data_IF_621359979661
#
_entry.id   IF_621359979661
#
_cell.length_a   1.000
_cell.length_b   1.000
_cell.length_c   1.000
_cell.angle_alpha   90.00
_cell.angle_beta   90.00
_cell.angle_gamma   90.00
#
_symmetry.space_group_name_H-M   'P 1'
#
loop_
_entity.id
_entity.type
_entity.pdbx_description
1 polymer ?
#
# COMPACT_ATOMS: atom_id res chain seq x y z
N UNK A 1 14.14 8.86 6.28
CA UNK A 1 14.76 9.11 5.01
C UNK A 1 15.41 10.59 4.92
N UNK A 2 16.21 10.71 4.32
CA UNK A 2 17.45 11.41 3.72
C UNK A 2 17.40 12.09 2.00
N UNK A 3 17.16 13.33 1.73
CA UNK A 3 17.14 13.61 0.78
C UNK A 3 18.69 14.00 -0.15
N UNK A 4 19.39 13.15 0.39
CA UNK A 4 21.08 12.74 0.08
C UNK A 4 21.19 11.71 -0.26
N UNK A 5 20.28 10.64 -0.14
CA UNK A 5 20.87 9.57 -1.27
C UNK A 5 21.34 8.42 0.15
N UNK A 6 21.55 8.78 1.54
CA UNK A 6 22.16 7.85 2.63
C UNK A 6 21.45 6.97 3.00
N UNK A 7 20.29 7.06 2.68
CA UNK A 7 19.13 6.13 3.66
C UNK A 7 19.64 4.73 3.52
N UNK A 8 19.53 3.67 3.87
CA UNK A 8 19.61 2.45 4.22
C UNK A 8 18.97 1.54 4.71
N UNK A 9 18.76 0.79 4.55
CA UNK A 9 17.95 -0.84 5.61
C UNK A 9 19.20 -1.43 6.11
N UNK A 10 18.38 -1.57 7.75
CA UNK A 10 19.12 -2.56 8.55
C UNK A 10 18.04 -3.66 9.05
N UNK A 11 19.29 -4.65 8.98
CA UNK A 11 18.31 -5.78 10.00
C UNK A 11 19.15 -6.10 10.91
N UNK A 12 18.51 -6.01 12.08
CA UNK A 12 19.15 -5.51 13.28
C UNK A 12 18.52 -6.79 14.26
N UNK A 13 19.08 -7.48 15.67
CA UNK A 13 18.88 -8.47 16.15
C UNK A 13 18.29 -7.90 17.00
N UNK A 14 16.68 -8.33 17.47
CA UNK A 14 16.74 -7.85 18.72
C UNK A 14 16.42 -7.82 19.93
N UNK A 15 17.78 -9.25 20.20
CA UNK A 15 17.92 -9.31 21.80
C UNK A 15 19.30 -8.45 22.23
N UNK A 16 20.16 -8.27 21.21
CA UNK A 16 21.10 -7.12 21.72
C UNK A 16 21.47 -5.49 20.62
N UNK A 17 20.16 -5.40 19.52
CA UNK A 17 20.74 -4.09 19.17
C UNK A 17 22.05 -4.35 18.05
N UNK A 18 22.25 -5.54 17.93
CA UNK A 18 23.30 -5.53 16.55
C UNK A 18 22.99 -5.56 15.35
N UNK A 19 23.38 -4.71 14.31
CA UNK A 19 23.36 -4.64 12.98
C UNK A 19 23.91 -6.27 12.75
N UNK A 20 22.78 -7.25 11.98
CA UNK A 20 23.05 -8.50 11.16
C UNK A 20 23.34 -8.07 9.83
N UNK A 21 22.69 -7.51 9.17
CA UNK A 21 22.89 -6.81 7.42
C UNK A 21 22.38 -5.48 7.37
N UNK A 22 22.91 -4.88 6.00
CA UNK A 22 22.59 -3.86 5.56
C UNK A 22 22.78 -4.01 4.11
N UNK A 23 22.01 -2.76 3.16
CA UNK A 23 21.53 -2.85 2.21
C UNK A 23 20.91 -1.51 1.53
N UNK A 24 21.63 -1.41 -0.19
CA UNK A 24 19.95 -0.54 -0.11
C UNK A 24 20.98 1.20 0.14
N UNK A 25 22.25 1.27 0.32
CA UNK A 25 22.85 2.68 0.37
C UNK A 25 23.91 2.57 -1.00
N UNK A 26 23.61 4.15 -1.47
CA UNK A 26 24.35 4.18 -2.69
C UNK A 26 24.40 3.11 -4.00
N UNK A 27 23.34 2.62 -4.03
CA UNK A 27 22.86 1.51 -4.83
C UNK A 27 23.35 1.88 -6.10
N UNK A 28 24.30 1.58 -7.29
CA UNK A 28 24.84 1.66 -8.61
C UNK A 28 23.69 0.78 -9.74
N UNK A 29 22.28 -0.16 -8.94
CA UNK A 29 21.85 -0.35 -9.71
C UNK A 29 20.69 0.45 -9.80
N UNK A 30 19.77 1.94 -8.97
CA UNK A 30 19.17 2.52 -8.44
C UNK A 30 18.78 3.03 -10.26
N UNK A 31 17.28 3.41 -10.15
CA UNK A 31 16.77 4.59 -10.90
C UNK A 31 16.96 5.32 -11.20
N UNK A 32 16.47 6.06 -9.86
CA UNK A 32 16.81 7.43 -9.17
C UNK A 32 17.76 8.06 -8.62
N UNK A 33 18.82 7.49 -9.54
CA UNK A 33 20.47 7.99 -8.90
C UNK A 33 20.89 7.48 -7.93
N UNK A 34 21.34 8.46 -6.81
CA UNK A 34 21.39 8.31 -5.27
C UNK A 34 20.42 8.69 -4.44
N UNK A 35 19.34 8.91 -4.80
CA UNK A 35 18.11 8.74 -3.92
C UNK A 35 17.79 7.57 -3.22
N UNK A 36 17.51 7.58 -2.05
CA UNK A 36 17.41 6.50 -1.67
C UNK A 36 16.51 6.73 -0.29
N UNK A 37 15.25 5.96 -0.68
CA UNK A 37 14.18 5.59 0.22
C UNK A 37 13.55 4.70 0.33
N UNK A 38 12.53 4.21 1.67
CA UNK A 38 12.63 3.18 1.83
C UNK A 38 11.16 3.58 3.16
N UNK A 39 10.12 3.72 1.89
CA UNK A 39 8.68 3.75 2.88
C UNK A 39 7.69 2.77 3.07
N UNK A 40 7.96 1.76 1.76
CA UNK A 40 7.31 0.64 2.27
C UNK A 40 7.97 -0.19 3.41
N UNK A 41 6.72 -1.39 3.55
CA UNK A 41 7.02 -1.95 4.35
C UNK A 41 7.93 -3.49 4.26
N UNK A 42 9.10 -4.31 4.53
CA UNK A 42 9.59 -5.15 4.11
C UNK A 42 8.82 -6.02 4.55
N UNK A 43 8.67 -7.23 3.66
CA UNK A 43 8.11 -8.48 3.92
C UNK A 43 8.71 -9.54 3.60
N UNK A 44 8.49 -10.99 4.60
CA UNK A 44 9.16 -12.25 4.69
C UNK A 44 8.23 -12.92 3.80
N UNK A 45 8.49 -13.91 3.13
CA UNK A 45 7.89 -15.05 2.27
C UNK A 45 8.52 -16.10 2.88
N UNK A 46 7.65 -16.61 4.01
CA UNK A 46 8.10 -17.88 4.48
C UNK A 46 8.59 -19.40 3.99
N UNK A 47 7.69 -19.49 2.40
CA UNK A 47 7.81 -20.54 1.88
C UNK A 47 9.03 -20.59 1.43
N UNK A 48 9.65 -19.16 0.78
CA UNK A 48 11.16 -19.22 0.40
C UNK A 48 12.62 -18.84 1.23
N UNK A 49 12.03 -18.64 2.35
CA UNK A 49 12.72 -17.95 3.72
C UNK A 49 13.39 -16.59 2.99
N UNK A 50 12.74 -15.66 2.37
CA UNK A 50 13.15 -14.91 1.21
C UNK A 50 12.49 -13.17 2.26
N UNK A 51 13.16 -12.04 2.33
CA UNK A 51 13.22 -10.92 2.64
C UNK A 51 13.16 -10.45 1.60
N UNK A 52 11.52 -9.76 0.93
CA UNK A 52 11.62 -8.99 -0.21
C UNK A 52 11.21 -7.40 0.06
N UNK A 53 12.19 -6.31 -0.46
CA UNK A 53 11.75 -5.11 0.14
C UNK A 53 11.98 -4.04 -1.08
N UNK A 54 10.50 -3.40 -1.73
CA UNK A 54 10.52 -2.51 -2.48
C UNK A 54 11.12 -1.27 -1.93
N UNK A 55 11.87 -0.74 -2.67
CA UNK A 55 12.63 0.68 -2.55
C UNK A 55 11.99 1.85 -4.03
N UNK A 56 11.76 3.05 -2.80
CA UNK A 56 11.79 4.35 -4.01
C UNK A 56 13.04 4.59 -4.74
N UNK A 57 14.03 4.14 -4.67
CA UNK A 57 15.03 4.27 -6.05
C UNK A 57 15.10 2.96 -6.79
N UNK A 58 13.70 2.88 -7.26
CA UNK A 58 13.56 1.76 -8.00
C UNK A 58 14.07 0.30 -8.16
N UNK A 59 14.51 -0.12 -7.14
CA UNK A 59 15.10 -1.58 -6.94
C UNK A 59 13.84 -2.05 -5.92
N UNK A 60 13.64 -3.68 -6.36
CA UNK A 60 13.14 -4.57 -5.75
C UNK A 60 14.30 -5.05 -4.97
N UNK A 61 14.08 -5.74 -3.71
CA UNK A 61 15.56 -5.74 -2.88
C UNK A 61 14.99 -7.45 -2.49
N UNK A 62 15.31 -8.97 -2.70
CA UNK A 62 15.49 -9.60 -2.47
C UNK A 62 16.60 -10.57 -1.92
N UNK A 63 16.06 -11.07 -0.67
CA UNK A 63 17.51 -11.52 0.10
C UNK A 63 16.99 -12.89 0.48
N UNK A 64 17.54 -14.14 0.64
CA UNK A 64 17.29 -15.18 1.26
C UNK A 64 18.21 -14.70 2.77
N UNK A 65 17.35 -15.29 3.68
CA UNK A 65 17.57 -15.16 5.09
C UNK A 65 18.43 -16.47 5.56
N UNK A 66 18.66 -17.64 5.07
CA UNK A 66 18.96 -18.99 5.45
C UNK A 66 18.73 -19.26 7.10
N UNK A 67 17.27 -18.86 7.28
CA UNK A 67 16.90 -18.76 8.41
C UNK A 67 17.30 -20.08 9.55
N UNK A 68 17.53 -20.40 10.47
CA UNK A 68 17.74 -21.06 11.16
C UNK A 68 17.19 -21.09 12.87
N UNK A 69 16.33 -21.87 13.01
CA UNK A 69 15.78 -21.66 14.58
C UNK A 69 16.39 -23.04 15.36
N UNK A 70 17.24 -22.63 16.46
CA UNK A 70 17.77 -23.65 17.71
C UNK A 70 16.81 -24.07 18.72
N UNK A 71 16.31 -24.93 18.55
CA UNK A 71 15.00 -25.41 19.31
C UNK A 71 15.55 -25.15 20.61
N UNK A 72 16.44 -25.78 21.40
CA UNK A 72 17.53 -26.02 22.56
C UNK A 72 17.16 -24.58 23.38
N UNK A 73 18.03 -23.34 22.57
CA UNK A 73 18.09 -22.43 23.10
C UNK A 73 16.88 -21.36 22.99
N UNK A 74 16.21 -21.72 21.86
CA UNK A 74 14.67 -20.59 21.84
C UNK A 74 15.08 -20.24 20.68
N UNK A 75 16.56 -19.62 20.07
CA UNK A 75 17.19 -18.83 19.19
C UNK A 75 17.16 -18.99 17.66
N UNK A 76 16.86 -17.83 17.00
CA UNK A 76 16.43 -18.06 16.09
C UNK A 76 17.69 -16.65 14.89
N UNK A 77 18.11 -17.64 13.98
CA UNK A 77 20.01 -17.13 13.41
C UNK A 77 19.30 -16.92 11.43
N UNK A 78 20.00 -15.57 11.50
CA UNK A 78 19.56 -15.43 10.01
C UNK A 78 21.02 -15.79 9.37
N UNK A 79 21.53 -16.10 8.08
CA UNK A 79 22.79 -15.54 7.46
C UNK A 79 22.34 -15.44 5.75
N UNK A 80 22.00 -14.07 6.20
CA UNK A 80 21.92 -13.34 4.54
C UNK A 80 22.89 -13.73 3.65
N UNK A 81 22.01 -14.21 2.35
CA UNK A 81 23.09 -14.63 1.30
C UNK A 81 22.86 -13.79 0.13
N UNK A 82 23.73 -13.74 -0.68
CA UNK A 82 23.53 -12.21 -1.72
C UNK A 82 22.48 -11.97 -1.96
N UNK A 83 22.17 -10.54 -1.82
CA UNK A 83 21.29 -10.05 -2.21
C UNK A 83 20.96 -10.16 -4.11
N UNK A 84 19.69 -10.09 -4.27
CA UNK A 84 19.19 -9.80 -5.27
C UNK A 84 18.28 -9.10 -5.69
N UNK A 85 18.69 -8.25 -6.98
CA UNK A 85 17.91 -7.35 -7.12
C UNK A 85 17.28 -6.85 -8.28
N UNK A 86 15.66 -6.71 -8.66
CA UNK A 86 15.40 -6.67 -9.36
C UNK A 86 14.67 -4.90 -9.72
N UNK A 87 14.32 -4.51 -11.18
CA UNK A 87 13.72 -3.30 -11.47
C UNK A 87 13.24 -3.17 -12.78
N UNK A 88 12.06 -2.64 -13.03
CA UNK A 88 11.35 -2.15 -14.00
C UNK A 88 11.08 -1.12 -14.52
N UNK A 89 11.78 -0.70 -15.47
CA UNK A 89 11.70 0.46 -16.06
C UNK A 89 10.64 0.94 -16.86
N UNK A 90 9.25 0.43 -16.77
CA UNK A 90 8.00 0.95 -17.13
C UNK A 90 7.98 0.78 -18.95
N UNK A 91 6.67 1.37 -19.12
CA UNK A 91 6.25 1.74 -20.28
C UNK A 91 5.99 3.45 -20.83
N UNK A 92 5.87 3.79 -19.82
CA UNK A 92 5.98 5.07 -19.54
C UNK A 92 7.21 5.76 -20.58
N UNK A 93 7.73 6.53 -20.87
CA UNK A 93 8.65 7.48 -21.94
C UNK A 93 8.39 8.76 -20.93
N UNK A 94 9.22 8.53 -19.55
CA UNK A 94 9.33 9.53 -18.47
C UNK A 94 11.27 9.68 -18.58
N UNK A 95 11.64 10.99 -18.68
CA UNK A 95 13.04 11.48 -18.67
C UNK A 95 13.12 11.53 -17.32
N UNK A 96 12.16 11.51 -16.27
CA UNK A 96 12.26 11.96 -15.03
C UNK A 96 12.15 10.80 -13.97
N UNK A 97 13.62 10.03 -13.64
CA UNK A 97 14.00 9.08 -13.14
C UNK A 97 13.00 8.60 -11.84
N UNK A 98 13.07 9.72 -11.02
CA UNK A 98 12.04 9.51 -9.86
C UNK A 98 10.37 8.61 -10.14
N UNK A 99 9.66 8.85 -11.29
CA UNK A 99 8.49 8.22 -11.54
C UNK A 99 8.75 6.63 -11.30
N UNK A 100 10.22 5.83 -11.19
CA UNK A 100 10.18 4.33 -11.22
C UNK A 100 10.36 4.11 -9.33
N UNK A 101 10.29 4.84 -9.29
CA UNK A 101 10.38 4.38 -7.75
C UNK A 101 8.90 3.73 -7.23
N UNK A 102 9.69 2.64 -5.60
CA UNK A 102 8.34 1.82 -5.40
C UNK A 102 8.02 2.59 -3.82
N UNK A 103 7.23 3.37 -3.29
CA UNK A 103 6.88 4.11 -2.30
C UNK A 103 5.93 3.26 -1.04
N UNK A 104 5.50 2.17 -1.72
CA UNK A 104 4.28 1.10 -1.31
C UNK A 104 4.83 0.05 -0.75
N UNK A 105 4.26 -0.87 0.15
CA UNK A 105 4.16 -2.21 0.41
C UNK A 105 3.89 -3.51 -0.88
N UNK A 106 4.83 -4.43 -1.02
CA UNK A 106 4.43 -5.27 -1.91
C UNK A 106 3.00 -6.73 -1.20
N UNK A 107 2.92 -6.64 -2.10
CA UNK A 107 1.92 -8.32 -1.96
C UNK A 107 2.14 -9.38 -2.01
N UNK A 108 2.24 -10.80 -1.43
CA UNK A 108 2.56 -11.95 -1.85
C UNK A 108 1.72 -12.58 -1.82
N UNK A 109 1.39 -13.81 -2.96
CA UNK A 109 0.87 -15.20 -2.80
C UNK A 109 1.34 -16.46 -3.33
N UNK A 110 1.55 -17.44 -2.91
CA UNK A 110 2.28 -18.37 -3.92
C UNK A 110 3.18 -18.02 -4.83
N UNK A 111 4.19 -17.51 -4.20
CA UNK A 111 5.38 -17.28 -4.79
C UNK A 111 5.17 -16.12 -5.82
N UNK A 112 4.17 -15.62 -5.65
CA UNK A 112 4.28 -14.25 -6.62
C UNK A 112 3.97 -13.00 -5.79
N UNK A 113 4.45 -11.92 -6.31
CA UNK A 113 4.85 -10.55 -5.65
C UNK A 113 3.75 -9.58 -6.36
N UNK A 114 3.58 -8.79 -5.76
CA UNK A 114 2.41 -7.52 -6.71
C UNK A 114 3.11 -6.58 -5.99
N UNK A 115 3.03 -5.69 -6.92
CA UNK A 115 3.87 -3.70 -6.04
C UNK A 115 2.99 -3.28 -7.04
N UNK A 116 3.17 -1.96 -6.81
CA UNK A 116 3.31 -0.74 -7.99
C UNK A 116 4.33 0.02 -7.95
N UNK A 117 4.62 1.19 -8.53
CA UNK A 117 5.43 2.08 -8.29
C UNK A 117 5.14 3.50 -9.21
N UNK A 118 5.96 4.59 -9.05
CA UNK A 118 5.45 6.49 -8.61
C UNK A 118 5.52 6.51 -10.37
N UNK A 119 5.22 5.14 -11.45
CA UNK A 119 5.16 5.40 -12.86
C UNK A 119 3.55 4.93 -13.04
N UNK A 120 3.35 4.73 -12.21
CA UNK A 120 1.71 3.66 -12.69
C UNK A 120 1.36 2.71 -13.34
N UNK A 121 2.51 1.81 -12.38
CA UNK A 121 2.72 0.09 -12.94
C UNK A 121 2.29 -0.06 -11.61
N UNK A 122 0.99 -1.00 -12.01
CA UNK A 122 1.11 -2.44 -10.83
C UNK A 122 1.22 -3.58 -11.88
N UNK A 123 2.42 -4.46 -11.35
CA UNK A 123 3.45 -5.19 -11.65
C UNK A 123 3.03 -6.57 -10.85
N UNK A 124 2.91 -7.74 -11.75
CA UNK A 124 3.38 -9.15 -11.07
C UNK A 124 4.27 -9.86 -11.64
N UNK A 125 5.32 -10.17 -10.61
CA UNK A 125 6.76 -10.83 -10.72
C UNK A 125 6.27 -12.22 -9.99
N UNK A 126 6.57 -12.89 -10.56
CA UNK A 126 6.53 -14.90 -9.94
C UNK A 126 8.81 -14.80 -9.42
N UNK A 127 8.27 -15.01 -8.20
CA UNK A 127 9.54 -14.80 -6.87
C UNK A 127 10.50 -15.97 -7.27
N UNK A 128 10.34 -16.96 -8.02
CA UNK A 128 11.24 -18.05 -8.57
C UNK A 128 11.79 -18.13 -9.60
N UNK A 129 11.07 -17.44 -11.06
CA UNK A 129 12.22 -16.96 -12.03
C UNK A 129 12.28 -15.68 -12.35
N UNK A 130 11.65 -14.71 -11.15
CA UNK A 130 11.93 -12.68 -11.57
C UNK A 130 11.19 -12.64 -13.13
N UNK A 131 10.72 -13.49 -13.36
CA UNK A 131 10.21 -12.97 -14.36
C UNK A 131 8.68 -12.28 -14.21
N UNK A 132 8.99 -11.09 -15.16
CA UNK A 132 7.24 -10.53 -14.77
C UNK A 132 6.75 -11.12 -15.36
N UNK A 133 5.11 -11.49 -14.63
CA UNK A 133 3.96 -12.22 -15.53
C UNK A 133 2.97 -11.45 -15.76
N UNK A 134 2.94 -9.86 -15.63
CA UNK A 134 1.68 -9.03 -16.29
C UNK A 134 2.20 -7.99 -15.81
N UNK A 135 1.75 -6.64 -16.29
CA UNK A 135 1.81 -5.18 -16.13
C UNK A 135 0.37 -4.70 -16.41
N UNK A 136 -0.20 -3.83 -15.64
CA UNK A 136 -1.55 -3.17 -15.56
C UNK A 136 -1.25 -2.12 -15.58
N UNK A 137 -1.78 -0.68 -16.14
CA UNK A 137 -1.63 0.46 -15.95
C UNK A 137 -2.35 1.02 -14.75
N UNK A 138 -2.00 2.05 -14.13
CA UNK A 138 -2.64 2.80 -12.86
C UNK A 138 -2.76 4.01 -12.66
N UNK A 139 -2.27 4.72 -13.94
CA UNK A 139 -2.01 5.72 -14.39
C UNK A 139 -1.50 6.72 -13.57
N UNK A 140 -1.07 6.45 -12.75
CA UNK A 140 -0.53 7.61 -11.89
C UNK A 140 0.44 7.48 -10.67
N UNK A 141 0.71 7.87 -9.85
CA UNK A 141 1.98 7.22 -8.57
C UNK A 141 1.23 6.75 -7.64
N UNK A 142 1.46 5.15 -7.49
CA UNK A 142 0.87 4.61 -6.49
C UNK A 142 1.04 4.18 -4.99
N UNK A 143 0.72 5.21 -4.01
CA UNK A 143 1.14 5.41 -2.74
C UNK A 143 0.18 4.13 -1.47
N UNK A 144 -0.81 3.20 -2.57
CA UNK A 144 -1.77 2.53 -1.70
C UNK A 144 -1.17 1.06 -1.87
N UNK A 145 -0.52 0.21 -0.96
CA UNK A 145 -0.45 -0.82 -1.26
C UNK A 145 -1.66 -1.50 -1.59
N UNK A 146 -1.08 -2.88 -2.80
CA UNK A 146 -1.93 -3.76 -3.81
C UNK A 146 -2.39 -4.84 -2.24
N UNK A 147 -4.02 -4.82 -2.36
CA UNK A 147 -4.72 -5.54 -1.77
C UNK A 147 -5.00 -7.01 -1.98
N UNK A 148 -4.71 -8.05 -1.20
CA UNK A 148 -5.08 -9.22 -2.10
C UNK A 148 -6.62 -10.03 -1.02
N UNK A 149 -7.04 -10.75 -1.81
CA UNK A 149 -8.67 -10.83 -1.82
C UNK A 149 -8.60 -12.03 -2.24
N UNK A 150 -8.97 -13.19 -1.44
CA UNK A 150 -9.58 -14.36 -2.26
C UNK A 150 -10.95 -14.19 -2.06
N UNK A 151 -11.75 -14.91 -3.12
CA UNK A 151 -13.18 -14.76 -3.20
C UNK A 151 -13.33 -15.91 -3.70
N UNK A 152 -14.47 -16.61 -2.88
CA UNK A 152 -15.02 -18.10 -3.80
C UNK A 152 -13.45 -18.90 -4.29
N UNK A 153 -12.68 -18.13 -3.88
CA UNK A 153 -11.60 -19.28 -4.45
C UNK A 153 -10.69 -18.77 -5.16
N UNK A 154 -10.85 -17.33 -5.89
CA UNK A 154 -10.13 -16.72 -6.65
C UNK A 154 -9.41 -15.67 -6.19
N UNK A 155 -8.39 -15.66 -6.47
CA UNK A 155 -7.69 -14.09 -6.31
C UNK A 155 -7.74 -12.77 -6.93
N UNK A 156 -8.16 -11.90 -5.93
CA UNK A 156 -8.32 -10.49 -6.86
C UNK A 156 -7.62 -9.48 -5.94
N UNK A 157 -6.86 -8.30 -6.55
CA UNK A 157 -6.43 -7.51 -6.11
C UNK A 157 -7.17 -6.28 -6.36
N UNK A 158 -6.98 -5.46 -4.86
CA UNK A 158 -7.91 -4.08 -4.73
C UNK A 158 -6.44 -2.90 -4.74
N UNK A 159 -6.83 -2.07 -5.79
CA UNK A 159 -5.87 -1.05 -5.89
C UNK A 159 -6.47 0.27 -6.47
N UNK A 160 -5.51 1.67 -5.80
CA UNK A 160 -5.94 2.48 -6.71
C UNK A 160 -4.66 3.41 -6.90
N UNK A 161 -4.71 5.22 -7.30
CA UNK A 161 -3.84 5.78 -7.08
C UNK A 161 -3.94 6.90 -6.80
N UNK A 162 -2.87 7.79 -6.63
CA UNK A 162 -2.64 9.10 -5.82
C UNK A 162 -3.30 9.84 -7.41
N UNK A 163 -3.69 10.68 -7.23
CA UNK A 163 -3.88 12.04 -8.25
C UNK A 163 -2.77 13.52 -7.85
N UNK A 164 -1.87 13.75 -8.87
CA UNK A 164 -1.14 14.63 -9.03
C UNK A 164 -0.64 15.32 -9.88
N UNK A 165 -0.96 16.69 -9.51
CA UNK A 165 -1.33 17.18 -10.92
C UNK A 165 -0.11 17.45 -11.86
N UNK A 166 -0.04 17.32 -13.20
CA UNK A 166 0.56 18.14 -14.12
C UNK A 166 1.90 16.88 -14.95
N UNK A 167 1.42 15.61 -13.75
CA UNK A 167 2.02 14.31 -14.01
C UNK A 167 1.29 13.44 -15.31
N UNK A 168 0.15 13.62 -15.07
CA UNK A 168 -1.19 13.08 -16.19
C UNK A 168 -1.60 14.14 -17.13
N UNK A 169 -0.77 13.74 -18.56
CA UNK A 169 -0.42 14.49 -19.55
C UNK A 169 -2.13 15.05 -20.20
N UNK A 170 -3.21 13.47 -20.21
CA UNK A 170 -4.21 13.13 -20.96
C UNK A 170 -5.43 13.47 -19.76
N UNK A 171 -5.23 13.25 -18.41
CA UNK A 171 -6.39 13.30 -17.59
C UNK A 171 -6.95 14.41 -17.07
N UNK A 172 -8.35 13.68 -16.33
CA UNK A 172 -9.06 15.13 -16.08
C UNK A 172 -9.24 14.81 -14.00
N UNK A 173 -8.09 14.72 -13.85
CA UNK A 173 -8.61 14.22 -12.59
C UNK A 173 -9.04 13.17 -11.60
N UNK A 174 -9.41 12.15 -12.45
CA UNK A 174 -9.91 10.79 -12.69
C UNK A 174 -8.98 9.95 -11.41
N UNK A 175 -9.10 9.44 -9.92
CA UNK A 175 -9.21 8.52 -9.37
C UNK A 175 -10.23 7.19 -9.39
N UNK A 176 -9.24 6.31 -10.25
CA UNK A 176 -10.43 4.89 -9.89
C UNK A 176 -10.02 4.39 -9.14
N UNK A 177 -10.99 3.50 -8.95
CA UNK A 177 -10.17 2.51 -7.44
C UNK A 177 -10.75 1.01 -8.05
N UNK A 178 -9.99 0.31 -8.33
CA UNK A 178 -10.32 -1.19 -9.18
C UNK A 178 -10.15 -2.29 -8.55
N UNK A 179 -10.77 -3.14 -8.89
CA UNK A 179 -10.25 -4.58 -8.37
C UNK A 179 -10.13 -5.36 -9.78
N UNK A 180 -9.23 -6.34 -9.44
CA UNK A 180 -8.24 -6.59 -10.76
C UNK A 180 -7.66 -7.98 -10.30
N UNK A 181 -8.28 -9.21 -11.36
CA UNK A 181 -8.01 -10.18 -11.65
C UNK A 181 -6.42 -10.67 -11.21
N UNK A 182 -5.73 -11.35 -10.29
CA UNK A 182 -4.50 -11.06 -10.05
C UNK A 182 -3.65 -12.36 -10.80
N UNK A 183 -4.33 -12.96 -10.95
CA UNK A 183 -3.74 -13.93 -11.96
C UNK A 183 -3.67 -13.45 -13.95
N UNK A 184 -4.58 -12.93 -13.88
CA UNK A 184 -4.35 -12.49 -15.51
C UNK A 184 -3.86 -11.06 -15.45
N UNK A 185 -4.16 -9.95 -14.72
CA UNK A 185 -3.91 -8.37 -14.19
C UNK A 185 -4.74 -7.84 -15.40
N UNK A 186 -6.30 -8.56 -15.73
CA UNK A 186 -7.56 -7.93 -16.33
C UNK A 186 -8.12 -6.95 -15.12
N UNK A 187 -8.67 -6.09 -15.23
CA UNK A 187 -9.89 -5.19 -14.98
C UNK A 187 -10.86 -5.89 -14.50
N UNK A 188 -11.26 -6.06 -13.51
CA UNK A 188 -12.98 -6.62 -13.10
C UNK A 188 -14.17 -5.78 -12.76
N UNK A 189 -13.43 -4.47 -12.33
CA UNK A 189 -14.63 -3.37 -12.32
C UNK A 189 -13.79 -2.13 -11.82
N UNK A 190 -14.00 -1.04 -11.89
CA UNK A 190 -12.90 0.25 -11.48
C UNK A 190 -14.52 1.04 -11.25
N UNK A 191 -14.22 2.20 -10.11
CA UNK A 191 -15.10 3.18 -9.74
C UNK A 191 -14.22 4.10 -9.62
N UNK A 192 -14.99 5.51 -9.93
CA UNK A 192 -14.36 6.22 -10.60
C UNK A 192 -14.65 7.74 -9.41
N UNK A 193 -13.80 8.30 -9.07
CA UNK A 193 -13.79 9.61 -8.35
C UNK A 193 -12.88 10.59 -8.99
N UNK A 194 -13.52 11.79 -8.29
CA UNK A 194 -12.64 13.01 -9.35
C UNK A 194 -11.79 13.66 -8.24
N UNK A 195 -10.46 14.41 -8.32
CA UNK A 195 -9.98 15.02 -7.13
C UNK A 195 -9.92 16.57 -8.04
N UNK A 196 -9.66 17.39 -7.28
CA UNK A 196 -9.26 18.96 -7.25
C UNK A 196 -8.14 18.68 -8.06
N UNK A 197 -7.89 19.75 -8.82
CA UNK A 197 -6.67 19.95 -9.74
C UNK A 197 -5.38 20.88 -9.34
N UNK A 198 -6.37 21.87 -8.02
CA UNK A 198 -5.84 23.21 -7.35
C UNK A 198 -4.22 23.35 -7.06
N UNK A 199 -3.27 23.45 -7.65
CA UNK A 199 -2.06 23.55 -6.75
C UNK A 199 -1.14 22.62 -6.36
N UNK A 200 -0.84 21.92 -7.43
CA UNK A 200 -0.07 20.39 -7.06
C UNK A 200 -0.64 20.12 -6.04
N UNK A 201 -1.80 19.37 -5.42
CA UNK A 201 -2.12 18.49 -3.99
C UNK A 201 -1.69 17.37 -4.80
N UNK A 202 -1.00 16.38 -4.05
CA UNK A 202 -1.23 15.02 -3.52
C UNK A 202 -2.44 14.55 -2.86
N UNK A 203 -4.02 14.92 -4.15
CA UNK A 203 -4.94 13.62 -4.30
C UNK A 203 -5.02 12.62 -4.25
N UNK A 204 -6.38 11.34 -4.77
CA UNK A 204 -6.56 10.75 -4.67
C UNK A 204 -6.59 9.76 -3.51
N UNK A 205 -6.21 8.23 -3.83
CA UNK A 205 -5.82 7.51 -2.91
C UNK A 205 -4.52 6.93 -2.47
N UNK A 206 -3.97 7.75 -1.24
CA UNK A 206 -2.91 7.46 -0.56
C UNK A 206 -2.89 6.54 0.56
N UNK A 207 -3.60 6.03 0.91
CA UNK A 207 -4.04 4.83 1.93
C UNK A 207 -4.09 3.25 1.23
N UNK A 208 -4.14 2.60 1.88
CA UNK A 208 -4.28 1.04 1.61
C UNK A 208 -6.07 0.54 2.04
N UNK A 209 -6.35 -0.20 0.99
CA UNK A 209 -7.50 -0.80 0.91
C UNK A 209 -7.88 -1.54 1.65
N UNK A 210 -8.66 -1.35 3.03
CA UNK A 210 -9.40 -1.95 3.71
C UNK A 210 -10.49 -3.23 2.83
N UNK A 211 -10.41 -4.50 3.35
CA UNK A 211 -11.43 -5.26 2.98
C UNK A 211 -12.23 -6.36 4.24
N UNK A 212 -13.35 -5.62 4.21
CA UNK A 212 -14.00 -6.43 4.93
C UNK A 212 -13.82 -7.15 5.26
N UNK A 213 -14.19 -8.29 6.48
CA UNK A 213 -14.40 -9.92 7.19
C UNK A 213 -15.94 -9.88 7.82
N UNK A 214 -16.33 -10.89 8.04
CA UNK A 214 -17.32 -11.13 8.67
C UNK A 214 -18.77 -10.18 8.11
N UNK A 215 -19.15 -9.81 8.81
CA UNK A 215 -20.13 -8.86 8.63
C UNK A 215 -20.46 -8.08 7.43
N UNK A 216 -18.87 -7.78 7.14
CA UNK A 216 -18.40 -6.72 6.02
C UNK A 216 -17.94 -7.41 5.22
N UNK A 217 -17.79 -8.86 4.85
CA UNK A 217 -17.16 -9.47 4.16
C UNK A 217 -17.71 -9.06 2.50
N UNK A 218 -18.60 -8.49 2.08
CA UNK A 218 -18.87 -8.19 0.78
C UNK A 218 -18.57 -6.52 0.50
N UNK A 219 -17.88 -5.67 1.28
CA UNK A 219 -17.29 -4.46 1.21
C UNK A 219 -15.90 -4.19 1.54
N UNK A 220 -15.89 -3.58 0.87
CA UNK A 220 -13.99 -2.49 0.50
C UNK A 220 -14.44 -1.23 1.29
N UNK A 221 -13.31 -0.63 1.78
CA UNK A 221 -13.34 0.61 2.17
C UNK A 221 -12.28 1.44 2.04
N UNK A 222 -12.37 2.98 1.30
CA UNK A 222 -11.18 3.38 0.62
C UNK A 222 -11.06 4.86 1.09
N UNK A 223 -10.38 5.65 1.43
CA UNK A 223 -10.41 6.94 1.76
C UNK A 223 -9.49 7.34 0.61
N UNK A 224 -10.64 8.59 0.04
CA UNK A 224 -10.21 8.72 -1.17
C UNK A 224 -10.31 10.93 -1.18
N UNK A 225 -8.74 11.58 -0.97
CA UNK A 225 -8.37 12.64 -0.94
C UNK A 225 -8.86 13.40 -1.85
N UNK A 226 -8.94 15.04 -1.50
CA UNK A 226 -9.13 16.42 -2.19
C UNK A 226 -9.85 15.91 -3.21
N UNK A 227 -11.17 15.82 -3.03
CA UNK A 227 -12.15 15.56 -4.29
C UNK A 227 -12.81 16.51 -4.96
N UNK A 228 -13.45 17.17 -3.89
CA UNK A 228 -13.61 18.52 -4.01
C UNK A 228 -12.58 19.76 -4.07
N UNK A 229 -12.09 20.00 -2.86
CA UNK A 229 -11.23 21.13 -2.93
C UNK A 229 -10.08 20.58 -2.16
N UNK A 230 -9.02 21.60 -1.47
CA UNK A 230 -7.99 21.17 -0.92
C UNK A 230 -7.96 20.44 0.58
N UNK A 231 -9.26 20.43 1.12
CA UNK A 231 -9.72 20.21 2.67
C UNK A 231 -10.51 18.99 2.48
N UNK A 232 -10.88 18.69 1.46
CA UNK A 232 -12.36 17.58 1.13
C UNK A 232 -11.53 16.21 1.16
N UNK A 233 -12.38 15.10 1.23
CA UNK A 233 -12.45 13.86 0.99
C UNK A 233 -13.25 12.93 1.33
N UNK A 234 -13.55 12.04 1.05
CA UNK A 234 -14.73 10.58 1.33
C UNK A 234 -13.95 9.44 1.66
N UNK A 235 -14.62 8.59 2.90
CA UNK A 235 -14.46 7.22 3.18
C UNK A 235 -15.60 6.69 2.19
N UNK A 236 -15.03 5.86 1.36
CA UNK A 236 -15.94 5.20 0.86
C UNK A 236 -16.63 3.61 0.75
N UNK A 237 -17.82 3.24 0.72
CA UNK A 237 -17.71 1.84 1.08
C UNK A 237 -18.09 1.51 -0.33
N UNK A 238 -17.54 0.48 -1.09
CA UNK A 238 -17.84 -0.59 -2.34
C UNK A 238 -18.24 -1.32 -2.32
N UNK A 239 -19.27 -2.24 -3.11
CA UNK A 239 -19.41 -3.86 -2.78
C UNK A 239 -18.36 -4.15 -3.82
N UNK A 240 -17.54 -5.66 -3.26
CA UNK A 240 -16.68 -6.20 -3.75
C UNK A 240 -17.20 -7.13 -5.04
N UNK A 241 -18.10 -6.95 -5.42
CA UNK A 241 -19.02 -7.67 -6.70
C UNK A 241 -19.40 -7.03 -7.89
N UNK A 242 -19.04 -5.41 -7.73
CA UNK A 242 -19.30 -4.81 -8.56
C UNK A 242 -18.90 -3.15 -8.70
N UNK A 243 -18.12 -3.21 -7.71
CA UNK A 243 -17.52 -1.78 -7.62
C UNK A 243 -18.68 -0.87 -7.29
N UNK A 244 -20.09 -1.02 -7.07
CA UNK A 244 -21.04 -0.16 -6.73
C UNK A 244 -20.67 0.42 -5.43
N UNK A 245 -20.86 1.50 -5.23
CA UNK A 245 -21.20 2.40 -3.69
C UNK A 245 -22.07 1.88 -2.77
N UNK A 246 -21.72 1.45 -1.46
CA UNK A 246 -22.94 1.04 -1.15
C UNK A 246 -23.38 2.13 0.21
N UNK A 247 -22.25 3.22 0.48
CA UNK A 247 -22.22 4.37 1.02
C UNK A 247 -20.98 4.91 1.19
N UNK A 248 -20.96 6.68 1.61
CA UNK A 248 -19.90 7.38 1.38
C UNK A 248 -20.38 8.06 2.38
N UNK A 249 -18.73 8.75 3.21
CA UNK A 249 -19.06 9.65 4.94
C UNK A 249 -18.04 10.85 4.14
N UNK A 250 -18.52 11.93 3.79
CA UNK A 250 -17.55 13.31 3.12
C UNK A 250 -17.08 13.91 4.66
N UNK A 251 -16.09 14.11 4.93
CA UNK A 251 -15.30 14.81 5.43
C UNK A 251 -14.20 15.18 4.97
N UNK A 252 -12.99 16.29 6.09
CA UNK A 252 -11.72 16.33 5.48
C UNK A 252 -11.13 15.38 4.74
N UNK A 253 -10.22 15.21 4.39
CA UNK A 253 -9.41 14.27 3.65
C UNK A 253 -8.59 13.42 4.59
N UNK A 254 -8.41 11.99 4.62
CA UNK A 254 -7.51 11.19 4.90
C UNK A 254 -6.29 10.16 3.93
N UNK A 255 -5.06 10.61 4.38
CA UNK A 255 -4.12 9.40 4.06
C UNK A 255 -4.22 8.07 5.10
N UNK A 256 -4.62 8.08 6.29
CA UNK A 256 -5.11 6.89 7.26
C UNK A 256 -5.43 5.98 6.30
N UNK A 257 -5.17 4.69 6.23
CA UNK A 257 -5.96 3.87 5.99
C UNK A 257 -6.91 3.29 6.71
N UNK A 258 -8.13 3.10 6.10
CA UNK A 258 -9.11 2.53 7.40
C UNK A 258 -8.87 1.47 7.23
N UNK A 259 -9.40 1.00 8.54
CA UNK A 259 -9.20 -0.30 9.33
C UNK A 259 -10.75 -0.76 10.01
N UNK A 260 -11.02 -2.12 9.31
CA UNK A 260 -11.80 -2.95 9.62
C UNK A 260 -11.88 -3.68 11.33
N UNK A 261 -13.10 -3.14 12.21
CA UNK A 261 -13.03 -3.48 13.59
C UNK A 261 -14.09 -4.19 14.05
N UNK A 262 -14.15 -5.52 14.51
CA UNK A 262 -15.14 -6.32 14.89
C UNK A 262 -15.69 -6.75 16.41
N UNK A 263 -16.99 -6.73 16.33
CA UNK A 263 -17.22 -6.62 17.82
C UNK A 263 -17.17 -8.24 17.94
N UNK A 264 -17.13 -9.19 19.00
CA UNK A 264 -17.72 -10.53 19.25
C UNK A 264 -18.96 -11.34 18.74
N UNK A 265 -19.43 -10.38 18.09
CA UNK A 265 -20.59 -11.25 17.30
C UNK A 265 -20.26 -11.28 15.86
N UNK A 266 -19.39 -10.30 15.90
CA UNK A 266 -18.93 -10.42 14.36
C UNK A 266 -19.96 -8.95 13.36
N UNK A 267 -20.55 -8.54 13.97
CA UNK A 267 -20.50 -6.84 14.02
C UNK A 267 -19.46 -6.13 13.63
N UNK A 268 -19.53 -5.59 12.68
CA UNK A 268 -18.45 -5.02 11.79
C UNK A 268 -18.35 -3.36 11.73
N UNK A 269 -17.20 -2.41 12.05
CA UNK A 269 -16.90 -0.96 12.21
C UNK A 269 -15.98 -0.83 11.45
N UNK A 270 -15.88 0.45 10.80
CA UNK A 270 -14.86 0.73 10.54
C UNK A 270 -14.24 2.32 11.16
N UNK A 271 -12.83 2.28 11.65
CA UNK A 271 -11.78 2.88 12.06
C UNK A 271 -11.18 4.06 11.15
N UNK A 272 -11.20 5.47 10.98
CA UNK A 272 -9.91 5.64 10.51
C UNK A 272 -9.62 7.29 11.12
N UNK A 273 -8.81 7.73 10.79
CA UNK A 273 -7.87 9.08 10.88
C UNK A 273 -7.71 10.22 9.81
N UNK A 274 -8.56 11.45 9.62
CA UNK A 274 -8.25 12.53 8.24
C UNK A 274 -7.34 13.70 9.04
N UNK A 275 -7.74 14.83 8.24
CA UNK A 275 -6.70 15.98 7.96
C UNK A 275 -7.12 16.66 9.59
N UNK A 276 -8.10 16.74 10.19
CA UNK A 276 -8.59 17.48 10.85
C UNK A 276 -7.99 17.18 12.32
N UNK A 277 -7.36 16.04 12.43
CA UNK A 277 -6.94 14.94 13.65
C UNK A 277 -8.36 14.27 14.43
N UNK A 278 -8.96 14.03 13.86
CA UNK A 278 -9.90 13.08 13.97
C UNK A 278 -9.64 11.54 13.75
N UNK A 279 -10.64 10.93 15.00
CA UNK A 279 -10.18 9.73 14.91
C UNK A 279 -11.69 9.49 15.06
N UNK A 280 -11.86 8.69 14.05
CA UNK A 280 -13.61 8.68 13.40
C UNK A 280 -14.34 7.10 13.42
N UNK A 281 -15.81 6.81 13.95
CA UNK A 281 -15.81 5.01 14.16
C UNK A 281 -17.23 4.82 13.66
N UNK A 282 -17.50 4.60 12.58
CA UNK A 282 -18.46 4.27 11.95
C UNK A 282 -18.69 2.87 11.41
N UNK A 283 -20.33 2.87 11.44
CA UNK A 283 -21.26 1.44 11.43
C UNK A 283 -20.87 0.77 10.05
N UNK A 284 -19.98 -0.57 9.64
CA UNK A 284 -19.72 -0.39 8.39
C UNK A 284 -20.20 -0.74 7.57
N UNK A 285 -21.48 -1.02 7.62
CA UNK A 285 -22.45 -1.73 6.71
C UNK A 285 -23.39 -0.14 6.20
N UNK A 286 -23.61 0.71 6.88
CA UNK A 286 -24.28 2.14 6.66
C UNK A 286 -23.60 3.06 6.70
N UNK A 287 -22.66 3.34 7.32
CA UNK A 287 -21.41 4.38 7.04
C UNK A 287 -22.25 5.78 8.15
N UNK A 288 -23.04 5.26 8.94
CA UNK A 288 -23.79 5.83 10.19
C UNK A 288 -22.40 6.25 11.23
N UNK A 289 -21.85 7.44 11.59
CA UNK A 289 -21.22 7.76 12.42
C UNK A 289 -21.58 7.23 13.80
N UNK A 290 -21.03 6.89 14.45
CA UNK A 290 -20.98 6.63 16.14
C UNK A 290 -20.56 6.81 16.92
N UNK A 291 -19.13 7.43 16.46
CA UNK A 291 -18.06 8.11 17.49
C UNK A 291 -17.29 9.27 16.84
N UNK A 292 -16.85 9.91 17.06
CA UNK A 292 -15.55 10.69 17.13
C UNK A 292 -14.44 11.31 18.12
N UNK A 293 -13.09 11.06 17.66
CA UNK A 293 -12.85 11.48 19.22
C UNK A 293 -11.57 12.34 18.14
N UNK A 294 -11.51 13.49 18.56
CA UNK A 294 -10.18 14.62 18.32
C UNK A 294 -9.10 14.35 19.07
N UNK A 295 -8.06 14.02 18.60
CA UNK A 295 -6.67 13.79 18.98
C UNK A 295 -5.76 14.47 18.93
N UNK A 296 -5.73 15.71 17.69
CA UNK A 296 -5.18 16.61 17.16
C UNK A 296 -5.73 17.72 17.01
N UNK A 297 -4.87 18.69 17.01
CA UNK A 297 -5.37 20.10 15.60
C UNK A 297 -4.78 19.89 14.65
N UNK A 298 -4.20 18.82 13.88
CA UNK A 298 -3.15 19.08 12.81
C UNK A 298 -3.94 17.27 12.33
N UNK A 299 -3.07 17.55 10.80
CA UNK A 299 -3.08 15.90 10.28
C UNK A 299 -2.79 15.18 10.70
N UNK A 300 -3.31 13.42 10.89
CA UNK A 300 -3.10 12.05 11.36
C UNK A 300 -3.02 11.13 9.77
N UNK A 301 -1.76 11.67 9.27
CA UNK A 301 -1.25 10.41 8.39
C UNK A 301 -0.76 8.91 8.44
N UNK A 302 -0.44 8.72 9.77
CA UNK A 302 -0.45 7.47 10.69
C UNK A 302 -2.08 6.60 10.52
N UNK A 303 -1.54 5.41 9.97
CA UNK A 303 -2.80 4.47 10.20
C UNK A 303 -3.39 3.87 11.74
N UNK A 304 -4.51 3.55 11.87
CA UNK A 304 -4.61 3.19 13.45
C UNK A 304 -4.51 1.92 13.73
N UNK A 305 -3.58 1.38 14.31
CA UNK A 305 -3.46 -0.15 14.77
C UNK A 305 -4.38 -0.63 16.74
N UNK A 306 -5.00 -1.60 15.68
CA UNK A 306 -6.22 -1.77 16.95
C UNK A 306 -5.70 -3.14 17.54
N UNK A 307 -5.76 -3.28 18.57
CA UNK A 307 -5.84 -4.57 19.32
C UNK A 307 -6.45 -4.83 20.50
N UNK A 308 -7.12 -5.58 20.76
CA UNK A 308 -8.29 -6.28 21.64
C UNK A 308 -9.36 -4.92 22.00
N UNK A 309 -8.95 -4.20 22.71
CA UNK A 309 -9.86 -2.87 23.00
C UNK A 309 -9.34 -1.65 23.10
N UNK A 310 -8.29 -1.60 22.54
CA UNK A 310 -7.26 -0.45 22.62
C UNK A 310 -6.73 -0.31 20.94
N UNK A 311 -7.16 1.08 20.80
CA UNK A 311 -6.72 1.80 19.39
C UNK A 311 -5.08 2.71 19.42
N UNK A 312 -4.41 2.49 18.35
CA UNK A 312 -3.03 2.99 19.00
C UNK A 312 -2.66 4.06 17.38
#
# INVERSE_FOLDING_TARGET
NSNEGTAKVFVVNLLDCSVMYTFGDNDEFSLRGSLSFFDGSALVDAETDTLIYPGENGILYLIRLNTKYDLNSGTLSIDPGRTVKWRYYGTRSSTESFWLGMEDSAAIYKGYIFMTDNGGNLMCLDLNTLQLVWVQDTLDDSNSTPVLEIEKGHLYLYVSTSFRLGWRSYDTATVPVWKIDAETGEIVWHTDYECTTDDGVSGGVQSTIACGKNSLADYIYVTVAKTSDNASGVLACLRKSDGSKAWEDSSSYAWSSPVCVYNKDGSGKVLYCNSTGDIRLLDGKTGKQEDVLSVSEGVIEASPAVYDNYAV
#
